data_IF_895166021555
#
_entry.id   IF_895166021555
#
_cell.length_a   1.000
_cell.length_b   1.000
_cell.length_c   1.000
_cell.angle_alpha   90.00
_cell.angle_beta   90.00
_cell.angle_gamma   90.00
#
_symmetry.space_group_name_H-M   'P 1'
#
loop_
_entity.id
_entity.type
_entity.pdbx_description
1 polymer ?
#
# COMPACT_ATOMS: atom_id res chain seq x y z
N UNK A 1 27.82 -10.05 -10.19
CA UNK A 1 26.03 -10.62 -9.45
C UNK A 1 25.19 -9.39 -10.03
N UNK A 2 23.55 -9.64 -9.86
CA UNK A 2 23.33 -8.42 -9.85
C UNK A 2 23.10 -7.74 -8.56
N UNK A 3 22.99 -6.38 -8.30
CA UNK A 3 23.00 -6.19 -7.21
C UNK A 3 21.42 -6.00 -6.43
N UNK A 4 21.21 -5.90 -4.94
CA UNK A 4 19.68 -6.08 -4.49
C UNK A 4 19.08 -4.97 -4.47
N UNK A 5 19.52 -3.87 -5.54
CA UNK A 5 19.26 -2.51 -6.08
C UNK A 5 18.32 -3.10 -7.33
N UNK A 6 18.97 -3.91 -8.52
CA UNK A 6 18.75 -4.74 -9.78
C UNK A 6 17.57 -5.77 -9.65
N UNK A 7 17.98 -6.36 -8.61
CA UNK A 7 16.74 -7.51 -8.57
C UNK A 7 15.38 -7.07 -8.12
N UNK A 8 15.53 -6.05 -6.89
CA UNK A 8 14.14 -5.49 -6.44
C UNK A 8 13.25 -4.55 -8.03
N UNK A 9 14.43 -3.95 -8.21
CA UNK A 9 13.50 -3.29 -9.41
C UNK A 9 13.45 -3.86 -10.50
N UNK A 10 13.83 -5.14 -10.48
CA UNK A 10 13.21 -6.29 -11.50
C UNK A 10 11.78 -7.04 -11.28
N UNK A 11 12.28 -7.33 -9.58
CA UNK A 11 10.61 -7.51 -8.70
C UNK A 11 9.43 -6.54 -9.11
N UNK A 12 9.58 -5.69 -8.83
CA UNK A 12 8.97 -4.56 -8.84
C UNK A 12 8.19 -4.31 -10.68
N UNK A 13 9.15 -4.63 -11.71
CA UNK A 13 8.53 -4.46 -12.84
C UNK A 13 7.62 -5.83 -12.87
N UNK A 14 7.88 -7.23 -12.40
CA UNK A 14 6.55 -7.97 -12.53
C UNK A 14 5.68 -8.07 -11.57
N UNK A 15 5.95 -7.03 -10.27
CA UNK A 15 4.29 -6.82 -10.38
C UNK A 15 3.90 -5.42 -10.72
N UNK A 16 4.18 -4.91 -11.46
CA UNK A 16 3.60 -3.98 -12.04
C UNK A 16 3.64 -2.40 -11.74
N UNK A 17 4.38 -2.37 -10.30
CA UNK A 17 4.72 -1.10 -9.90
C UNK A 17 5.89 -0.29 -10.51
N UNK A 18 5.61 0.59 -10.72
CA UNK A 18 6.44 1.41 -11.44
C UNK A 18 6.57 3.32 -10.80
N UNK A 19 5.31 3.16 -10.15
CA UNK A 19 5.37 4.60 -9.64
C UNK A 19 5.83 4.58 -8.40
N UNK A 20 6.50 5.66 -8.24
CA UNK A 20 7.13 5.78 -6.65
C UNK A 20 6.50 7.87 -6.18
N UNK A 21 6.42 7.99 -5.50
CA UNK A 21 6.19 9.31 -5.01
C UNK A 21 7.43 9.45 -3.88
N UNK A 22 7.82 10.28 -3.70
CA UNK A 22 8.94 10.67 -2.39
C UNK A 22 9.64 12.26 -2.77
N UNK A 23 10.16 12.50 -1.31
CA UNK A 23 11.04 13.35 -0.66
C UNK A 23 12.30 12.88 0.21
N UNK A 24 13.51 12.38 -0.97
CA UNK A 24 14.06 11.97 -0.54
C UNK A 24 15.14 12.62 0.02
N UNK A 25 16.18 12.05 0.94
CA UNK A 25 17.23 12.52 1.55
C UNK A 25 18.62 11.93 1.24
N UNK A 26 19.75 11.42 2.30
CA UNK A 26 21.18 11.09 1.80
C UNK A 26 20.76 9.51 1.95
N UNK A 27 20.49 9.24 3.14
CA UNK A 27 19.89 7.98 2.92
C UNK A 27 18.97 7.00 1.89
N UNK A 28 18.27 7.56 0.89
CA UNK A 28 17.71 7.24 -0.51
C UNK A 28 18.76 7.39 -1.71
N UNK A 29 19.88 8.21 -1.73
CA UNK A 29 20.96 8.26 -2.49
C UNK A 29 21.29 7.46 -3.53
N UNK A 30 21.90 6.31 -2.36
CA UNK A 30 22.28 4.72 -3.31
C UNK A 30 20.74 4.14 -3.76
N UNK A 31 19.53 4.01 -3.78
CA UNK A 31 18.12 3.48 -4.10
C UNK A 31 18.15 4.56 -5.52
N UNK A 32 17.90 6.05 -5.63
CA UNK A 32 18.36 6.82 -6.92
C UNK A 32 19.25 6.43 -7.72
N UNK A 33 20.52 6.27 -7.30
CA UNK A 33 21.37 6.28 -8.45
C UNK A 33 21.23 5.62 -9.70
N UNK A 34 21.38 6.17 -10.69
CA UNK A 34 21.06 5.55 -11.95
C UNK A 34 19.99 4.55 -11.80
N UNK A 35 19.04 5.48 -11.51
CA UNK A 35 17.45 5.35 -11.58
C UNK A 35 16.71 4.87 -13.12
N UNK A 36 16.28 3.83 -12.74
CA UNK A 36 15.61 3.38 -14.23
C UNK A 36 14.31 4.13 -14.86
N UNK A 37 14.67 4.10 -16.46
CA UNK A 37 14.02 5.23 -17.14
C UNK A 37 12.55 4.43 -17.21
N UNK A 38 12.22 3.62 -16.55
CA UNK A 38 10.91 3.05 -16.86
C UNK A 38 10.22 3.06 -15.96
N UNK A 39 10.78 4.20 -14.76
CA UNK A 39 9.92 4.26 -13.43
C UNK A 39 9.64 5.39 -13.37
N UNK A 40 8.54 5.78 -12.79
CA UNK A 40 8.32 7.28 -12.64
C UNK A 40 8.10 7.61 -10.85
N UNK A 41 9.56 8.52 -10.83
CA UNK A 41 9.54 9.54 -9.44
C UNK A 41 8.99 10.58 -9.62
N UNK A 42 7.88 10.91 -9.17
CA UNK A 42 7.54 12.47 -8.69
C UNK A 42 7.65 12.32 -7.55
N UNK A 43 8.44 13.76 -7.51
CA UNK A 43 8.64 14.28 -5.87
C UNK A 43 8.10 15.57 -5.76
N UNK A 44 8.00 15.67 -4.52
CA UNK A 44 7.35 16.40 -3.43
C UNK A 44 7.90 16.95 -2.59
N UNK A 45 7.58 18.16 -1.84
CA UNK A 45 8.57 18.95 -1.29
C UNK A 45 7.99 18.63 0.40
N UNK A 46 7.48 18.09 0.40
CA UNK A 46 7.03 17.68 1.98
C UNK A 46 6.50 16.54 1.71
N UNK A 47 6.31 15.22 3.14
CA UNK A 47 5.91 14.19 2.96
C UNK A 47 4.23 14.05 3.37
N UNK A 48 4.16 14.70 4.08
CA UNK A 48 2.28 14.63 4.08
C UNK A 48 2.07 14.31 2.37
N UNK A 49 2.40 15.37 1.59
CA UNK A 49 1.80 15.92 0.50
C UNK A 49 2.36 14.37 -0.61
N UNK A 50 3.64 14.08 0.13
CA UNK A 50 3.96 12.27 -0.55
C UNK A 50 2.86 11.57 -0.49
N UNK A 51 2.91 11.29 0.57
CA UNK A 51 1.48 10.08 0.87
C UNK A 51 0.01 10.84 0.06
N UNK A 52 -0.29 12.10 0.38
CA UNK A 52 -1.42 12.14 0.04
C UNK A 52 -1.25 12.15 -1.83
N UNK A 53 -0.49 12.35 -2.39
CA UNK A 53 0.05 12.18 -3.91
C UNK A 53 0.03 11.00 -4.26
N UNK A 54 0.28 9.80 -3.50
CA UNK A 54 0.62 8.62 -3.84
C UNK A 54 -0.87 7.40 -3.37
N UNK A 55 -1.79 8.07 -2.41
CA UNK A 55 -2.73 7.57 -2.22
C UNK A 55 -3.95 8.31 -3.24
N UNK A 56 -4.13 9.40 -3.60
CA UNK A 56 -4.43 9.68 -4.91
C UNK A 56 -4.32 8.41 -5.74
N UNK A 57 -3.27 8.68 -6.21
CA UNK A 57 -2.45 7.77 -7.54
C UNK A 57 -3.17 6.64 -7.30
N UNK A 58 -2.49 5.57 -6.33
CA UNK A 58 -3.01 4.17 -5.92
C UNK A 58 -4.30 3.87 -6.58
N UNK A 59 -5.59 4.90 -5.63
CA UNK A 59 -6.68 5.11 -5.90
C UNK A 59 -6.94 5.14 -7.43
N UNK A 60 -6.49 5.88 -8.22
CA UNK A 60 -6.62 5.98 -9.51
C UNK A 60 -6.47 4.77 -10.48
N UNK A 61 -4.83 4.14 -10.09
CA UNK A 61 -4.60 3.31 -10.83
C UNK A 61 -5.12 2.07 -10.53
N UNK A 62 -5.39 1.79 -8.80
CA UNK A 62 -5.93 0.57 -8.59
C UNK A 62 -4.40 -0.58 -8.37
N UNK A 63 -4.00 -0.04 -8.17
CA UNK A 63 -2.52 -0.59 -8.29
C UNK A 63 -1.53 0.02 -6.56
N UNK A 64 -0.75 -0.92 -5.97
CA UNK A 64 0.28 0.13 -5.38
C UNK A 64 1.04 0.75 -5.80
N UNK A 65 1.53 2.21 -4.63
CA UNK A 65 2.28 2.76 -5.17
C UNK A 65 3.44 3.31 -4.09
N UNK A 66 4.77 2.83 -4.45
CA UNK A 66 5.35 3.47 -3.59
C UNK A 66 5.77 4.61 -3.14
N UNK A 67 5.55 4.41 -1.58
CA UNK A 67 6.34 6.01 -0.95
C UNK A 67 7.16 6.01 -0.41
N UNK A 68 8.37 7.10 -0.85
CA UNK A 68 9.85 6.98 -0.38
C UNK A 68 10.45 8.15 0.28
N UNK A 69 10.20 8.43 1.93
CA UNK A 69 10.46 9.50 2.36
C UNK A 69 12.09 9.16 3.82
N UNK A 70 12.44 10.47 3.55
CA UNK A 70 13.98 10.27 4.61
C UNK A 70 13.26 9.99 5.62
N UNK A 71 14.68 8.90 6.31
CA UNK A 71 14.39 8.35 7.21
C UNK A 71 13.46 8.62 8.54
N UNK A 72 13.38 8.57 9.68
CA UNK A 72 12.03 8.80 10.76
C UNK A 72 11.84 9.78 10.46
N UNK A 73 12.28 11.31 10.22
CA UNK A 73 11.92 12.75 10.16
C UNK A 73 11.02 12.60 9.28
N UNK A 74 11.27 12.26 8.17
CA UNK A 74 10.53 12.09 6.52
C UNK A 74 8.96 11.52 6.82
N UNK A 75 9.47 10.12 8.25
CA UNK A 75 8.01 8.98 8.36
C UNK A 75 7.29 9.83 8.95
N UNK A 76 7.86 10.95 10.08
CA UNK A 76 7.63 11.58 11.30
C UNK A 76 6.38 12.83 10.83
N UNK A 77 6.90 13.51 9.22
CA UNK A 77 5.78 14.27 8.90
C UNK A 77 4.93 13.98 7.86
N UNK A 78 4.91 12.15 7.61
CA UNK A 78 4.29 11.59 6.68
C UNK A 78 3.32 11.36 7.68
N UNK A 79 2.66 11.27 8.82
CA UNK A 79 2.17 10.49 9.41
C UNK A 79 0.66 11.01 9.60
N UNK A 80 -0.05 12.10 9.39
CA UNK A 80 -1.02 12.22 9.47
C UNK A 80 -1.68 11.49 8.12
N UNK A 81 -0.94 11.96 7.09
CA UNK A 81 -1.71 11.54 5.56
C UNK A 81 -1.82 10.36 5.74
N UNK A 82 -0.38 9.14 6.64
CA UNK A 82 -0.35 8.17 6.64
C UNK A 82 -1.97 7.45 7.12
N UNK A 83 -1.68 8.19 8.87
CA UNK A 83 -3.47 7.54 8.63
C UNK A 83 -4.89 7.61 8.27
N UNK A 84 -5.06 9.01 6.97
CA UNK A 84 -6.11 9.06 6.13
C UNK A 84 -5.90 7.56 4.94
N UNK A 85 -4.58 7.36 4.53
CA UNK A 85 -4.40 6.50 3.47
C UNK A 85 -4.73 4.87 4.16
N UNK A 86 -4.49 4.94 5.75
CA UNK A 86 -4.99 3.44 5.84
C UNK A 86 -6.63 3.65 5.94
N UNK A 87 -7.02 4.41 6.43
CA UNK A 87 -8.53 4.55 6.85
C UNK A 87 -9.01 4.43 5.22
N UNK A 88 -8.38 5.14 4.25
CA UNK A 88 -9.52 4.88 3.11
C UNK A 88 -8.33 3.65 2.39
N UNK A 89 -7.86 2.35 3.31
CA UNK A 89 -7.80 1.13 2.72
C UNK A 89 -6.99 1.38 1.68
N UNK A 90 -6.29 2.10 1.57
CA UNK A 90 -5.44 2.40 0.24
C UNK A 90 -3.76 1.74 -0.19
N UNK A 91 -3.66 0.42 -0.56
CA UNK A 91 -2.90 -0.19 -0.33
C UNK A 91 -1.09 0.78 -1.07
N UNK A 92 -0.54 1.09 0.08
CA UNK A 92 0.42 1.83 -0.24
C UNK A 92 2.11 1.12 0.60
N UNK A 93 3.18 0.86 -0.45
CA UNK A 93 4.51 0.26 0.38
C UNK A 93 5.44 1.64 0.38
N UNK A 94 5.86 1.88 1.80
CA UNK A 94 6.29 3.39 2.52
C UNK A 94 7.38 2.91 2.32
N UNK A 95 8.60 3.55 2.28
CA UNK A 95 9.76 3.11 2.42
C UNK A 95 10.42 4.65 3.16
N UNK A 96 11.52 4.33 3.86
CA UNK A 96 12.53 5.32 4.73
C UNK A 96 13.59 4.63 4.55
N UNK A 97 14.63 5.02 3.97
CA UNK A 97 16.01 5.07 4.51
C UNK A 97 16.40 4.60 5.98
N UNK A 98 17.33 4.09 5.88
CA UNK A 98 18.10 3.88 7.52
C UNK A 98 19.99 4.20 7.11
N UNK A 99 20.47 4.13 8.45
CA UNK A 99 21.55 4.39 8.42
C UNK A 99 22.26 2.86 7.96
N UNK A 100 24.04 2.90 6.87
CA UNK A 100 24.50 1.48 7.45
C UNK A 100 24.33 0.77 8.36
N UNK A 101 24.31 -0.71 8.16
CA UNK A 101 24.15 -1.46 8.92
C UNK A 101 25.30 -1.51 10.49
N UNK A 102 26.56 -1.17 9.44
CA UNK A 102 27.81 -1.23 10.78
C UNK A 102 27.33 0.51 11.31
N UNK A 103 26.65 1.27 11.18
CA UNK A 103 26.82 2.53 12.58
C UNK A 103 25.33 2.18 13.03
N UNK A 104 24.23 1.44 12.93
CA UNK A 104 22.95 1.27 13.45
C UNK A 104 23.33 0.70 15.02
N UNK A 105 24.17 0.06 15.70
CA UNK A 105 24.94 0.35 16.89
C UNK A 105 25.31 1.52 17.76
N UNK A 106 25.92 2.47 16.94
CA UNK A 106 25.96 3.48 17.13
C UNK A 106 24.99 5.01 17.22
N UNK A 107 23.64 4.38 16.41
CA UNK A 107 23.02 5.31 16.38
C UNK A 107 23.17 6.91 15.92
N UNK A 108 24.04 7.20 15.33
CA UNK A 108 24.25 8.16 14.33
C UNK A 108 23.04 9.20 14.25
N UNK A 109 23.22 10.62 13.99
CA UNK A 109 21.87 11.59 14.02
C UNK A 109 21.22 11.06 12.50
N UNK A 110 19.88 11.03 12.10
CA UNK A 110 19.18 10.28 11.47
C UNK A 110 18.90 9.03 11.53
N UNK A 111 19.12 8.38 12.17
CA UNK A 111 19.02 6.62 12.74
C UNK A 111 17.53 6.49 12.93
N UNK A 112 16.87 5.41 12.22
CA UNK A 112 15.72 5.58 12.89
C UNK A 112 15.24 4.03 14.06
N UNK A 113 15.76 5.08 15.25
CA UNK A 113 14.91 4.47 16.59
C UNK A 113 14.05 3.49 16.14
N UNK A 114 13.96 2.14 16.42
CA UNK A 114 12.66 1.70 16.87
C UNK A 114 12.37 1.41 14.85
N UNK A 115 12.86 1.73 13.93
CA UNK A 115 11.94 2.21 12.52
C UNK A 115 10.87 1.63 12.83
N UNK A 116 10.47 0.57 13.20
CA UNK A 116 8.88 -0.29 12.79
C UNK A 116 7.59 0.15 13.36
N UNK A 117 7.83 0.97 14.49
CA UNK A 117 7.41 1.47 15.58
C UNK A 117 6.54 2.60 15.45
N UNK A 118 7.39 3.65 14.83
CA UNK A 118 6.74 4.68 14.46
C UNK A 118 5.78 5.18 13.83
N UNK A 119 5.15 3.52 12.21
CA UNK A 119 4.44 4.08 11.47
C UNK A 119 2.90 3.43 11.90
N UNK A 120 3.36 2.60 13.33
CA UNK A 120 1.73 1.89 14.05
C UNK A 120 0.70 3.24 15.02
N UNK A 121 -0.51 2.80 14.74
CA UNK A 121 -0.93 1.90 14.14
C UNK A 121 -1.71 1.85 12.60
N UNK A 122 -1.12 2.51 12.17
CA UNK A 122 -1.64 3.20 10.77
C UNK A 122 -0.69 2.24 9.87
N UNK A 123 -0.09 1.31 9.75
CA UNK A 123 0.36 0.33 8.45
C UNK A 123 -0.05 -0.85 9.16
N UNK A 124 -0.73 -1.83 8.25
CA UNK A 124 -0.44 -3.00 8.46
C UNK A 124 0.31 -4.45 8.75
N UNK A 125 1.71 -4.04 8.39
CA UNK A 125 2.79 -4.40 8.18
C UNK A 125 3.97 -3.21 8.47
N UNK A 126 4.95 -3.66 9.09
CA UNK A 126 6.34 -3.11 9.72
C UNK A 126 7.40 -3.74 9.61
N UNK A 127 8.64 -3.51 9.14
CA UNK A 127 9.89 -4.41 8.58
C UNK A 127 10.85 -4.14 8.56
N UNK A 128 11.89 -4.21 8.90
CA UNK A 128 13.34 -3.85 8.49
C UNK A 128 14.05 -4.98 8.03
N UNK A 129 14.28 -5.75 6.75
CA UNK A 129 15.45 -6.62 6.61
C UNK A 129 16.27 -7.06 7.20
N UNK A 130 16.46 -8.13 8.11
CA UNK A 130 17.61 -8.89 8.50
C UNK A 130 18.82 -8.80 7.62
N UNK A 131 18.91 -8.79 6.40
CA UNK A 131 19.79 -8.94 5.58
C UNK A 131 19.37 -8.38 4.24
N UNK A 132 20.72 -7.54 3.45
CA UNK A 132 20.49 -6.97 2.36
C UNK A 132 20.18 -8.10 1.27
N UNK A 133 19.94 -9.32 1.40
CA UNK A 133 19.21 -10.22 0.26
C UNK A 133 18.08 -10.48 0.59
N UNK A 134 17.52 -10.39 1.89
CA UNK A 134 16.02 -10.40 2.26
C UNK A 134 15.46 -9.08 1.71
N UNK A 135 15.76 -7.65 0.88
CA UNK A 135 15.26 -6.45 0.48
C UNK A 135 14.28 -7.35 -0.42
N UNK A 136 14.60 -8.08 -1.39
CA UNK A 136 13.56 -8.31 -2.50
C UNK A 136 12.51 -9.07 -2.08
N UNK A 137 13.06 -9.94 -1.15
CA UNK A 137 11.51 -10.66 -0.55
C UNK A 137 10.40 -10.33 0.64
N UNK A 138 11.25 -9.14 1.02
CA UNK A 138 10.41 -7.94 1.74
C UNK A 138 9.49 -7.03 0.78
N UNK A 139 9.98 -6.73 -0.03
CA UNK A 139 9.37 -6.13 -1.04
C UNK A 139 7.89 -7.22 -1.20
N UNK A 140 8.05 -8.25 -1.51
CA UNK A 140 7.04 -9.10 -2.39
C UNK A 140 6.30 -9.35 -0.99
N UNK A 141 6.78 -9.38 0.24
CA UNK A 141 5.84 -9.54 1.14
C UNK A 141 5.00 -8.30 1.59
N UNK A 142 5.71 -7.24 1.29
CA UNK A 142 4.77 -5.96 1.33
C UNK A 142 4.02 -5.76 0.46
N UNK A 143 3.90 -5.93 -0.48
CA UNK A 143 2.92 -6.11 -1.89
C UNK A 143 1.82 -7.16 -1.76
N UNK A 144 2.02 -8.31 -1.33
CA UNK A 144 0.78 -9.29 -1.17
C UNK A 144 0.00 -8.64 0.10
N UNK A 145 0.91 -8.10 1.87
CA UNK A 145 0.08 -7.67 2.76
C UNK A 145 -0.37 -6.60 2.27
N UNK A 146 0.20 -5.58 1.70
CA UNK A 146 -0.53 -4.14 1.09
C UNK A 146 -2.21 -4.21 0.17
N UNK A 147 -1.80 -5.12 -1.08
CA UNK A 147 -3.16 -5.80 -1.44
C UNK A 147 -4.06 -6.44 -1.05
N UNK A 148 -3.79 -7.35 -0.01
CA UNK A 148 -4.62 -7.51 0.55
C UNK A 148 -5.76 -7.44 1.56
N UNK A 149 -7.30 -7.94 0.96
CA UNK A 149 -8.63 -7.38 1.89
C UNK A 149 -8.17 -7.38 3.56
N UNK A 150 -8.58 -6.44 4.29
CA UNK A 150 -8.79 -5.23 4.07
C UNK A 150 -7.17 -4.58 3.34
N UNK A 151 -7.36 -3.92 2.50
CA UNK A 151 -6.43 -3.26 1.75
C UNK A 151 -5.72 -2.12 2.83
N UNK A 152 -4.89 -1.57 2.43
CA UNK A 152 -4.03 -0.84 3.72
C UNK A 152 -2.62 -0.64 3.30
N UNK A 153 -1.53 0.18 3.63
CA UNK A 153 -0.24 0.67 3.85
C UNK A 153 0.46 -0.48 4.98
N UNK A 154 1.77 -0.29 4.10
CA UNK A 154 2.63 -1.40 5.03
C UNK A 154 3.75 -0.34 4.85
N UNK A 155 4.75 -0.83 5.75
CA UNK A 155 6.19 0.18 5.69
C UNK A 155 7.56 -0.75 5.96
N UNK A 156 8.26 -0.19 5.11
CA UNK A 156 10.33 -0.94 4.72
C UNK A 156 11.11 0.29 5.35
N UNK A 157 11.80 -0.36 6.57
CA UNK A 157 12.92 0.60 6.84
C UNK A 157 14.09 -0.17 5.75
N UNK A 158 15.09 0.79 5.32
CA UNK A 158 15.87 0.23 4.33
C UNK A 158 17.74 1.15 4.40
N UNK A 159 18.08 -0.03 5.26
CA UNK A 159 19.30 0.60 5.31
C UNK A 159 20.20 0.91 3.78
N UNK A 160 20.81 1.73 3.63
CA UNK A 160 21.55 2.69 2.67
C UNK A 160 22.56 1.38 1.58
N UNK A 161 23.08 0.90 2.66
CA UNK A 161 24.44 0.16 2.08
C UNK A 161 23.59 -1.03 1.70
N UNK A 162 22.45 -1.65 1.61
CA UNK A 162 22.01 -2.97 1.13
C UNK A 162 21.82 -2.41 -0.28
N UNK A 163 21.41 -1.40 -0.78
CA UNK A 163 21.24 -1.45 -1.84
C UNK A 163 22.34 -2.15 -3.22
N UNK A 164 23.54 -1.78 -2.80
CA UNK A 164 25.35 -2.13 -3.75
C UNK A 164 25.79 -3.72 -3.50
N UNK A 165 24.79 -4.17 -2.31
CA UNK A 165 25.62 -5.37 -2.23
C UNK A 165 25.06 -6.53 -3.65
N UNK A 166 26.18 -7.32 -3.67
CA UNK A 166 26.09 -8.23 -4.37
C UNK A 166 24.65 -9.49 -3.91
N UNK A 167 23.61 -9.91 -4.94
CA UNK A 167 23.06 -11.27 -4.76
C UNK A 167 22.45 -11.79 -5.44
N UNK A 168 22.93 -13.44 -4.96
CA UNK A 168 22.95 -14.71 -6.59
C UNK A 168 21.96 -15.14 -6.92
N UNK A 169 20.59 -14.59 -6.30
CA UNK A 169 19.12 -15.37 -6.70
C UNK A 169 18.32 -14.68 -6.56
N UNK A 170 17.05 -14.76 -7.14
CA UNK A 170 16.21 -14.10 -7.48
C UNK A 170 14.97 -14.32 -6.78
N UNK A 171 14.21 -13.72 -6.67
CA UNK A 171 13.04 -13.57 -5.97
C UNK A 171 11.88 -14.24 -6.33
N UNK A 172 11.33 -15.33 -6.35
CA UNK A 172 10.51 -16.15 -7.46
C UNK A 172 8.93 -15.22 -7.20
N UNK A 173 8.39 -15.00 -7.88
CA UNK A 173 6.97 -14.13 -7.77
C UNK A 173 5.98 -15.47 -7.54
N UNK A 174 5.47 -14.97 -6.44
CA UNK A 174 4.22 -16.22 -6.52
C UNK A 174 2.96 -15.63 -6.21
N UNK A 175 1.73 -15.76 -6.72
CA UNK A 175 0.55 -15.13 -6.72
C UNK A 175 -0.31 -16.25 -5.92
N UNK A 176 -1.41 -15.80 -4.95
CA UNK A 176 -2.18 -16.35 -4.30
C UNK A 176 -3.73 -15.92 -4.14
N UNK A 177 -4.79 -16.31 -4.41
CA UNK A 177 -5.87 -15.64 -4.66
C UNK A 177 -6.51 -15.48 -3.25
N UNK A 178 -6.74 -13.90 -3.01
CA UNK A 178 -6.98 -13.22 -1.81
C UNK A 178 -8.61 -13.10 -1.86
N UNK A 179 -9.74 -13.87 -3.27
CA UNK A 179 -10.36 -13.76 -3.36
C UNK A 179 -11.48 -14.96 -2.09
N UNK A 180 -12.47 -13.75 -1.64
CA UNK A 180 -13.79 -14.86 -0.82
C UNK A 180 -14.54 -14.47 -1.42
N UNK A 181 -15.51 -15.42 -1.30
CA UNK A 181 -16.90 -15.88 -1.19
C UNK A 181 -17.68 -15.14 0.30
N UNK A 182 -18.85 -15.47 0.02
CA UNK A 182 -20.00 -14.92 0.96
C UNK A 182 -20.29 -16.34 1.56
N UNK A 183 -20.32 -16.46 2.91
CA UNK A 183 -20.95 -18.20 3.25
C UNK A 183 -22.43 -17.97 2.43
N UNK A 184 -22.54 -19.11 2.19
CA UNK A 184 -23.51 -19.99 1.29
C UNK A 184 -25.30 -19.48 2.11
N UNK A 185 -25.15 -19.91 3.01
CA UNK A 185 -26.09 -19.95 3.80
C UNK A 185 -26.41 -19.11 4.66
N UNK A 186 -25.39 -17.85 4.83
CA UNK A 186 -25.53 -16.30 5.10
C UNK A 186 -26.38 -15.72 3.88
N UNK A 187 -25.76 -15.89 2.64
CA UNK A 187 -26.29 -15.85 1.62
C UNK A 187 -27.95 -15.90 1.17
N UNK A 188 -28.74 -17.10 1.31
CA UNK A 188 -30.16 -17.51 1.09
C UNK A 188 -30.88 -16.78 2.12
N UNK A 189 -30.16 -16.78 3.86
CA UNK A 189 -30.76 -15.88 4.98
C UNK A 189 -30.86 -14.78 4.28
N UNK A 190 -30.13 -13.96 4.26
CA UNK A 190 -30.55 -12.29 3.34
C UNK A 190 -31.08 -12.41 2.42
N UNK A 191 -30.49 -13.01 1.38
CA UNK A 191 -31.55 -13.11 0.09
C UNK A 191 -33.19 -13.20 0.83
N UNK A 192 -33.90 -14.24 1.67
CA UNK A 192 -34.63 -14.15 1.86
C UNK A 192 -35.50 -12.98 2.74
N UNK A 193 -34.70 -12.32 3.55
CA UNK A 193 -35.08 -11.06 4.55
C UNK A 193 -35.56 -10.29 3.86
N UNK A 194 -34.80 -9.87 2.64
CA UNK A 194 -34.75 -8.75 0.97
C UNK A 194 -35.97 -8.84 1.00
N UNK A 195 -36.21 -10.38 0.39
CA UNK A 195 -37.20 -10.58 -0.67
C UNK A 195 -38.46 -10.37 0.06
N UNK A 196 -38.82 -10.58 1.30
CA UNK A 196 -39.83 -10.30 2.72
C UNK A 196 -40.05 -8.71 3.11
N UNK A 197 -38.98 -8.36 2.96
CA UNK A 197 -39.31 -6.75 3.17
C UNK A 197 -39.99 -5.80 2.23
N UNK A 198 -40.94 -5.16 2.85
CA UNK A 198 -41.39 -4.19 2.60
C UNK A 198 -41.15 -3.12 2.04
N UNK A 199 -40.05 -2.48 2.89
CA UNK A 199 -39.13 -0.80 2.52
C UNK A 199 -37.95 -1.57 2.95
N UNK A 200 -37.12 -1.66 2.17
CA UNK A 200 -35.66 -2.17 2.43
C UNK A 200 -34.97 -0.72 1.85
N UNK A 201 -33.86 -0.82 2.90
CA UNK A 201 -33.00 0.72 2.96
C UNK A 201 -31.57 -0.41 2.52
N UNK A 202 -30.91 -0.02 1.75
CA UNK A 202 -29.20 0.02 1.49
C UNK A 202 -28.37 1.36 2.02
N UNK A 203 -27.49 0.59 2.64
CA UNK A 203 -26.81 1.69 2.77
C UNK A 203 -25.15 1.02 2.23
N UNK A 204 -24.63 1.69 1.39
CA UNK A 204 -23.65 1.46 1.32
C UNK A 204 -21.93 2.13 0.82
N UNK A 205 -21.06 1.34 1.36
CA UNK A 205 -19.98 1.86 1.95
C UNK A 205 -18.38 2.02 0.93
N UNK A 206 -17.83 2.57 0.88
CA UNK A 206 -16.74 2.94 -0.17
C UNK A 206 -16.09 1.33 -1.32
N UNK A 207 -17.00 0.46 -0.15
CA UNK A 207 -15.89 -1.40 -0.47
C UNK A 207 -16.56 -1.22 -2.05
N UNK A 208 -17.99 -0.98 -2.48
CA UNK A 208 -18.55 -1.01 -3.61
C UNK A 208 -17.68 -0.37 -5.04
N UNK A 209 -17.45 0.84 -4.15
CA UNK A 209 -16.50 1.80 -5.45
C UNK A 209 -15.24 0.86 -6.08
N UNK A 210 -14.81 0.34 -4.54
CA UNK A 210 -13.28 -0.34 -4.87
C UNK A 210 -13.42 -1.50 -5.46
N UNK A 211 -14.52 -2.19 -5.30
CA UNK A 211 -14.83 -3.85 -6.00
C UNK A 211 -14.56 -2.95 -7.22
N UNK A 212 -14.69 -2.41 -8.05
CA UNK A 212 -14.49 -2.11 -9.68
C UNK A 212 -15.98 -1.56 -10.11
N UNK A 213 -16.01 -0.96 -11.34
CA UNK A 213 -17.23 -0.68 -12.15
C UNK A 213 -18.35 -2.32 -12.27
N UNK A 214 -17.87 -2.98 -12.14
CA UNK A 214 -19.15 -4.36 -11.93
C UNK A 214 -19.88 -4.53 -10.90
N UNK A 215 -19.20 -4.39 -9.85
CA UNK A 215 -19.81 -4.20 -8.33
C UNK A 215 -20.34 -2.79 -8.50
N UNK A 216 -19.88 -1.72 -8.97
CA UNK A 216 -20.87 -0.87 -8.99
C UNK A 216 -22.25 -0.65 -9.67
N UNK A 217 -21.94 -0.86 -10.65
CA UNK A 217 -23.07 -1.71 -11.67
C UNK A 217 -24.12 -2.46 -10.69
N UNK A 218 -23.72 -3.49 -10.57
CA UNK A 218 -24.98 -4.58 -9.41
C UNK A 218 -25.01 -4.01 -8.44
N UNK A 219 -24.45 -2.87 -7.52
CA UNK A 219 -25.09 -2.30 -6.85
C UNK A 219 -26.25 -1.40 -7.04
N UNK A 220 -26.70 -0.95 -8.39
CA UNK A 220 -27.73 -0.21 -8.63
C UNK A 220 -28.68 -0.82 -9.36
N UNK A 221 -27.94 -1.68 -9.85
CA UNK A 221 -29.45 -2.95 -10.39
C UNK A 221 -29.83 -3.72 -9.15
N UNK A 222 -29.14 -3.92 -8.06
CA UNK A 222 -29.72 -4.57 -6.60
C UNK A 222 -30.89 -3.90 -6.22
N UNK A 223 -30.70 -2.48 -5.92
CA UNK A 223 -31.01 -1.59 -5.71
C UNK A 223 -32.61 -0.88 -6.40
N UNK A 224 -32.38 -1.35 -7.54
CA UNK A 224 -33.70 -1.02 -8.68
C UNK A 224 -34.64 -2.04 -8.93
N UNK A 225 -33.71 -3.86 -8.50
CA UNK A 225 -34.32 -4.82 -8.46
C UNK A 225 -35.58 -4.84 -6.98
N UNK A 226 -34.85 -3.95 -5.73
CA UNK A 226 -35.90 -4.43 -4.37
C UNK A 226 -36.45 -3.03 -4.05
N UNK A 227 -36.55 -2.34 -5.14
CA UNK A 227 -36.96 -1.16 -4.96
C UNK A 227 -36.68 -0.32 -3.53
N UNK A 228 -35.50 -0.36 -3.49
CA UNK A 228 -34.69 0.12 -2.36
C UNK A 228 -33.82 1.36 -1.82
N UNK A 229 -34.60 2.27 -1.34
CA UNK A 229 -33.88 3.73 -0.71
C UNK A 229 -32.52 3.66 -0.43
N UNK A 230 -31.45 4.25 -1.29
CA UNK A 230 -30.16 3.91 -0.65
C UNK A 230 -29.81 5.23 -0.35
N UNK A 231 -28.65 4.95 0.92
CA UNK A 231 -27.73 5.85 1.65
C UNK A 231 -26.13 5.31 1.05
N UNK A 232 -25.32 6.38 1.00
CA UNK A 232 -24.02 6.32 1.52
C UNK A 232 -23.86 6.16 2.86
N UNK A 233 -23.25 5.19 3.40
CA UNK A 233 -22.54 5.03 4.90
C UNK A 233 -21.40 6.92 5.10
N UNK A 234 -22.08 7.18 6.20
CA UNK A 234 -21.35 8.52 6.43
C UNK A 234 -19.41 8.08 6.55
N UNK A 235 -18.77 9.29 5.93
CA UNK A 235 -17.50 9.30 5.47
C UNK A 235 -16.58 8.58 5.14
N UNK A 236 -17.03 7.93 3.54
CA UNK A 236 -16.59 7.33 2.63
C UNK A 236 -15.73 7.64 1.76
N UNK A 237 -14.68 7.11 1.81
CA UNK A 237 -13.53 7.44 1.49
C UNK A 237 -13.76 7.50 -0.19
N UNK A 238 -14.68 6.89 -1.08
CA UNK A 238 -15.40 7.19 -2.34
C UNK A 238 -16.74 6.75 -2.71
N UNK A 239 -17.39 7.53 -3.83
CA UNK A 239 -18.43 7.49 -3.94
C UNK A 239 -19.24 6.20 -3.91
N UNK A 240 -19.77 5.82 -3.35
CA UNK A 240 -20.23 4.40 -3.44
C UNK A 240 -21.58 4.41 -4.15
N UNK A 241 -22.13 5.59 -4.41
CA UNK A 241 -23.21 4.94 -5.21
C UNK A 241 -23.50 6.17 -6.39
N UNK A 242 -24.10 6.56 -7.66
CA UNK A 242 -24.24 7.56 -8.44
C UNK A 242 -24.92 8.45 -7.71
#
# INVERSE_FOLDING_TARGET
MPTVKEVTFNLLRKLGITNIVGNPGSTEETFLKNFPEDFDYVMALQEASVVGIADGLSQGLRKPVIVNVHTGAGLGNAMGNLLTAYLNKTPLIITAGQQTREMLLMEPFLTNIDATQLPKPWVKWAYQPARAEDVPGAFLRAYATAIQEPAGPVFLSLPLDDWDKEMSFETPVRSVSTRKGPDPDCLKTFANKLNAARNPVLIYGGDIARAGANAWANGVAFAERLNAAVWDAPFCERTPFP
#
